data_IF_652225007427
#
_entry.id   IF_652225007427
#
_cell.length_a   1.000
_cell.length_b   1.000
_cell.length_c   1.000
_cell.angle_alpha   90.00
_cell.angle_beta   90.00
_cell.angle_gamma   90.00
#
_symmetry.space_group_name_H-M   'P 1'
#
loop_
_entity.id
_entity.type
_entity.pdbx_description
1 polymer ?
#
# COMPACT_ATOMS: atom_id res chain seq x y z
N UNK A 1 4.72 -26.09 -24.61
CA UNK A 1 5.91 -25.52 -23.48
C UNK A 1 4.95 -25.94 -22.28
N UNK A 2 5.52 -26.54 -21.33
CA UNK A 2 5.07 -26.97 -19.58
C UNK A 2 5.20 -25.32 -18.96
N UNK A 3 4.26 -25.04 -18.63
CA UNK A 3 4.56 -23.62 -17.53
C UNK A 3 4.84 -24.69 -16.28
N UNK A 4 6.18 -23.70 -15.95
CA UNK A 4 6.78 -24.32 -14.56
C UNK A 4 5.81 -23.67 -13.35
N UNK A 5 6.25 -24.39 -12.05
CA UNK A 5 6.03 -24.16 -10.85
C UNK A 5 6.22 -22.50 -11.10
N UNK A 6 6.76 -21.87 -11.09
CA UNK A 6 7.21 -20.63 -11.07
C UNK A 6 6.63 -19.93 -11.69
N UNK A 7 6.59 -19.97 -12.98
CA UNK A 7 5.56 -19.03 -13.90
C UNK A 7 3.92 -18.90 -13.41
N UNK A 8 3.48 -19.87 -12.65
CA UNK A 8 2.27 -20.33 -12.70
C UNK A 8 1.92 -18.83 -11.52
N UNK A 9 3.15 -19.20 -10.40
CA UNK A 9 3.24 -18.36 -8.96
C UNK A 9 3.36 -16.74 -9.57
N UNK A 10 4.76 -16.45 -10.20
CA UNK A 10 4.95 -15.16 -11.19
C UNK A 10 3.51 -14.84 -11.33
N UNK A 11 2.59 -15.11 -12.71
CA UNK A 11 1.27 -14.68 -13.03
C UNK A 11 0.45 -14.52 -12.18
N UNK A 12 0.70 -14.98 -10.87
CA UNK A 12 -0.36 -14.97 -9.83
C UNK A 12 -0.17 -13.42 -9.01
N UNK A 13 1.17 -13.49 -9.17
CA UNK A 13 1.52 -12.06 -8.39
C UNK A 13 1.84 -10.57 -9.76
N UNK A 14 1.47 -10.77 -10.59
CA UNK A 14 1.65 -9.89 -11.10
C UNK A 14 -0.09 -8.53 -11.39
N UNK A 15 0.34 -7.45 -11.51
CA UNK A 15 -0.73 -6.63 -11.85
C UNK A 15 -1.84 -7.48 -12.76
N UNK A 16 -2.73 -7.31 -12.38
CA UNK A 16 -4.02 -8.59 -12.90
C UNK A 16 -5.19 -8.06 -12.92
N UNK A 17 -6.22 -6.95 -12.09
CA UNK A 17 -6.67 -6.21 -11.67
C UNK A 17 -6.65 -5.05 -12.18
N UNK A 18 -8.06 -4.39 -12.80
CA UNK A 18 -8.34 -2.77 -13.09
C UNK A 18 -7.93 -2.57 -11.96
N UNK A 19 -7.77 -2.78 -10.49
CA UNK A 19 -6.99 -1.90 -9.43
C UNK A 19 -5.31 -1.92 -9.36
N UNK A 20 -5.30 -3.30 -9.39
CA UNK A 20 -3.72 -3.34 -9.93
C UNK A 20 -3.12 -1.95 -10.79
N UNK A 21 -4.08 -1.85 -11.85
CA UNK A 21 -3.34 -1.00 -13.07
C UNK A 21 -3.37 0.54 -12.39
N UNK A 22 -4.24 0.79 -12.22
CA UNK A 22 -4.50 1.95 -11.31
C UNK A 22 -4.03 2.40 -10.12
N UNK A 23 -2.86 1.19 -9.16
CA UNK A 23 -2.31 1.51 -8.67
C UNK A 23 -1.00 2.03 -8.77
N UNK A 24 -0.75 1.17 -9.85
CA UNK A 24 0.65 1.54 -10.61
C UNK A 24 1.13 3.00 -11.43
N UNK A 25 0.01 3.18 -12.23
CA UNK A 25 -0.66 3.95 -13.19
C UNK A 25 -0.33 6.06 -11.82
N UNK A 26 -0.50 5.38 -10.66
CA UNK A 26 -0.76 6.60 -9.78
C UNK A 26 0.33 6.42 -8.48
N UNK A 27 1.30 5.56 -8.98
CA UNK A 27 2.06 5.04 -7.37
C UNK A 27 2.91 6.39 -6.92
N UNK A 28 3.00 7.70 -7.32
CA UNK A 28 3.59 8.63 -6.78
C UNK A 28 2.07 8.85 -5.59
N UNK A 29 1.22 8.57 -5.66
CA UNK A 29 -0.07 9.19 -4.67
C UNK A 29 -0.06 8.13 -3.83
N UNK A 30 0.56 6.64 -3.28
CA UNK A 30 0.61 5.21 -2.30
C UNK A 30 1.91 6.33 -1.38
N UNK A 31 1.32 6.49 -0.35
CA UNK A 31 1.82 6.66 0.92
C UNK A 31 2.05 5.50 1.64
N UNK A 32 3.23 5.37 2.46
CA UNK A 32 3.06 4.61 3.86
C UNK A 32 2.48 5.50 5.09
N UNK A 33 1.92 4.96 5.88
CA UNK A 33 0.92 5.36 6.76
C UNK A 33 1.59 5.06 8.13
N UNK A 34 1.95 4.94 9.33
CA UNK A 34 2.08 4.26 10.59
C UNK A 34 1.64 4.86 11.40
N UNK A 35 0.91 4.33 12.38
CA UNK A 35 0.30 4.63 13.43
C UNK A 35 -0.07 4.10 14.96
N UNK A 36 -0.88 4.67 15.90
CA UNK A 36 -1.71 3.52 16.87
C UNK A 36 -3.10 4.10 16.27
N UNK A 37 -3.46 2.47 16.15
CA UNK A 37 -4.85 2.75 16.00
C UNK A 37 -6.21 2.95 17.08
N UNK A 38 -7.43 2.88 17.25
CA UNK A 38 -8.44 3.05 17.63
C UNK A 38 -8.55 2.08 19.16
N UNK A 39 -7.57 0.87 19.17
CA UNK A 39 -7.77 0.06 19.90
C UNK A 39 -5.93 -0.02 20.82
N UNK A 40 -5.17 1.18 20.40
CA UNK A 40 -4.25 1.12 20.76
C UNK A 40 -2.96 0.08 20.52
N UNK A 41 -2.83 -0.06 19.35
CA UNK A 41 -2.00 -0.85 18.76
C UNK A 41 -1.16 -0.26 17.63
N UNK A 42 0.15 -0.67 17.23
CA UNK A 42 0.95 0.16 16.48
C UNK A 42 0.28 -0.55 14.86
N UNK A 43 0.52 0.12 13.76
CA UNK A 43 -0.18 -0.57 12.77
C UNK A 43 0.05 0.48 11.24
N UNK A 44 0.31 -0.21 10.28
CA UNK A 44 0.82 0.48 9.07
C UNK A 44 0.09 0.23 8.18
N UNK A 45 -0.21 1.08 6.89
CA UNK A 45 -1.21 1.33 5.63
C UNK A 45 -0.32 1.47 4.83
N UNK A 46 -0.63 1.20 3.75
CA UNK A 46 -0.09 1.88 2.51
C UNK A 46 -1.72 2.05 2.07
N UNK A 47 -1.98 3.31 1.38
CA UNK A 47 -2.80 4.05 0.46
C UNK A 47 -2.49 4.32 -0.18
N UNK A 48 -3.95 4.31 -1.43
CA UNK A 48 -3.63 5.09 -2.85
C UNK A 48 -4.56 6.51 -2.56
N UNK A 49 -3.87 7.33 -2.70
CA UNK A 49 -4.36 8.92 -1.86
C UNK A 49 -5.17 9.16 -3.12
N UNK A 50 -6.73 9.63 -3.33
CA UNK A 50 -7.33 10.36 -3.78
C UNK A 50 -6.63 12.10 -4.55
N UNK A 51 -6.57 12.24 -5.72
CA UNK A 51 -5.97 13.22 -6.25
C UNK A 51 -6.47 14.57 -5.77
N UNK A 52 -7.71 14.44 -5.38
CA UNK A 52 -8.96 15.91 -5.15
C UNK A 52 -8.33 15.98 -3.81
N UNK A 53 -7.59 14.68 -3.02
CA UNK A 53 -7.50 15.10 -1.21
C UNK A 53 -6.11 14.96 -0.77
N UNK A 54 -5.10 14.36 -1.60
CA UNK A 54 -4.23 14.46 -1.78
C UNK A 54 -3.31 16.13 -1.03
N UNK A 55 -3.31 16.69 -1.51
CA UNK A 55 -3.53 18.38 -0.30
C UNK A 55 -4.09 18.30 0.53
N UNK A 56 -5.16 17.87 0.81
CA UNK A 56 -5.71 17.76 2.59
C UNK A 56 -4.46 16.62 3.30
N UNK A 57 -4.32 15.92 2.94
CA UNK A 57 -3.52 14.59 3.29
C UNK A 57 -2.63 14.95 3.70
N UNK A 58 -1.87 15.77 2.98
CA UNK A 58 -0.19 16.37 2.92
C UNK A 58 -0.22 17.46 4.19
N UNK A 59 -1.09 17.77 4.68
CA UNK A 59 -1.27 18.43 5.32
C UNK A 59 -1.23 17.92 7.27
N UNK A 60 -1.31 16.98 7.06
CA UNK A 60 -1.53 15.94 8.78
C UNK A 60 0.46 16.47 9.03
N UNK A 61 0.33 16.36 10.29
CA UNK A 61 2.00 16.14 11.15
C UNK A 61 1.78 14.54 11.68
N UNK A 62 3.17 14.72 12.22
CA UNK A 62 3.31 13.49 12.86
C UNK A 62 2.43 13.66 14.47
N UNK A 63 1.52 12.58 14.50
CA UNK A 63 0.54 13.01 15.80
C UNK A 63 -0.63 13.72 16.06
N UNK A 64 -1.18 13.52 14.95
CA UNK A 64 -3.20 14.19 14.12
C UNK A 64 -3.57 12.52 14.37
N UNK A 65 -4.73 12.77 14.42
CA UNK A 65 -5.52 11.94 14.85
C UNK A 65 -6.26 11.94 13.07
N UNK A 66 -6.67 11.01 12.42
CA UNK A 66 -7.88 11.00 11.29
C UNK A 66 -7.42 10.05 10.94
N UNK A 67 -9.19 9.63 10.56
CA UNK A 67 -9.23 8.26 9.82
C UNK A 67 -8.82 8.72 7.90
N UNK A 68 -7.80 7.53 7.92
CA UNK A 68 -6.73 7.21 6.32
C UNK A 68 -7.97 6.82 5.39
N UNK A 69 -8.93 6.46 5.62
CA UNK A 69 -10.28 6.01 4.52
C UNK A 69 -10.83 6.92 4.12
N UNK A 70 -10.65 8.14 4.60
CA UNK A 70 -11.30 9.74 4.18
C UNK A 70 -10.14 10.44 3.35
N UNK A 71 -9.23 9.73 2.63
CA UNK A 71 -8.05 10.29 1.63
C UNK A 71 -8.30 9.65 0.79
N UNK A 72 -8.21 8.22 0.75
CA UNK A 72 -8.28 7.18 -0.46
C UNK A 72 -8.45 5.84 0.04
N UNK A 73 -7.57 4.83 -0.70
CA UNK A 73 -7.95 3.53 -0.92
C UNK A 73 -6.44 2.72 0.10
N UNK A 74 -6.69 2.00 0.90
CA UNK A 74 -5.93 0.88 1.94
C UNK A 74 -5.69 -0.09 0.29
N UNK A 75 -4.28 -0.04 0.00
CA UNK A 75 -3.93 -0.82 -1.20
C UNK A 75 -3.53 -2.50 0.42
N UNK A 76 -3.15 -1.96 1.33
CA UNK A 76 -2.53 -3.13 2.49
C UNK A 76 -2.22 -2.91 4.06
N UNK A 77 -2.34 -3.07 5.03
CA UNK A 77 -2.62 -3.13 6.13
C UNK A 77 -1.88 -3.99 7.04
N UNK A 78 -1.25 -3.70 8.16
CA UNK A 78 -1.25 -4.63 9.14
C UNK A 78 -0.59 -3.92 11.03
N UNK A 79 -0.28 -4.78 11.37
CA UNK A 79 -0.03 -5.12 13.34
C UNK A 79 1.65 -4.54 12.87
N UNK A 80 2.02 -3.85 13.93
CA UNK A 80 3.00 -3.77 14.30
C UNK A 80 3.83 -2.44 14.10
N UNK A 81 4.95 -2.24 14.28
CA UNK A 81 6.05 -0.97 13.69
C UNK A 81 6.81 -1.23 12.69
N UNK A 82 6.70 -2.77 11.85
CA UNK A 82 7.17 -2.66 10.47
C UNK A 82 6.28 -3.40 10.21
N UNK A 83 7.02 -3.09 8.46
CA UNK A 83 6.27 -3.63 7.32
C UNK A 83 7.03 -5.07 7.23
N UNK A 84 6.56 -6.24 7.26
CA UNK A 84 6.82 -7.37 7.25
C UNK A 84 7.82 -7.89 5.61
N UNK A 85 9.23 -8.50 5.50
CA UNK A 85 9.81 -8.53 4.38
C UNK A 85 8.89 -9.06 3.26
N UNK A 86 7.73 -10.09 3.21
CA UNK A 86 6.87 -10.89 2.69
C UNK A 86 6.42 -9.69 1.78
N UNK A 87 5.53 -8.47 2.41
CA UNK A 87 4.91 -7.37 2.33
C UNK A 87 5.82 -6.20 1.19
N UNK A 88 6.82 -5.93 1.92
CA UNK A 88 7.84 -5.47 1.15
C UNK A 88 8.23 -6.02 -0.29
N UNK A 89 8.37 -7.48 -0.67
CA UNK A 89 8.80 -8.11 -1.27
C UNK A 89 7.57 -8.58 -2.25
N UNK A 90 6.07 -8.41 -1.73
CA UNK A 90 5.01 -7.99 -2.47
C UNK A 90 4.50 -6.97 -3.50
N UNK A 91 4.78 -5.55 -2.46
CA UNK A 91 4.89 -4.29 -2.87
C UNK A 91 5.63 -4.19 -4.17
N UNK A 92 7.04 -4.74 -4.50
CA UNK A 92 8.22 -4.33 -5.30
C UNK A 92 7.91 -5.02 -6.33
N UNK A 93 7.42 -6.17 -6.18
CA UNK A 93 7.44 -7.41 -7.30
C UNK A 93 6.05 -7.03 -8.28
N UNK A 94 4.53 -6.78 -7.19
CA UNK A 94 4.09 -6.57 -8.04
C UNK A 94 3.84 -5.14 -8.61
N UNK A 95 4.22 -3.81 -7.83
CA UNK A 95 4.06 -2.79 -8.28
C UNK A 95 4.91 -1.77 -8.39
N UNK A 96 6.43 -2.29 -8.54
CA UNK A 96 7.37 -1.23 -8.46
C UNK A 96 7.50 -0.09 -7.69
N UNK A 97 7.34 -0.66 -6.29
CA UNK A 97 7.76 0.12 -5.09
C UNK A 97 9.02 0.11 -4.36
N UNK A 98 9.87 0.90 -4.55
CA UNK A 98 11.01 0.63 -3.36
C UNK A 98 11.01 1.45 -1.82
N UNK A 99 9.93 2.31 -1.83
CA UNK A 99 10.01 3.29 -0.74
C UNK A 99 9.06 2.76 0.77
N UNK A 100 10.15 2.19 1.43
CA UNK A 100 9.44 1.49 2.65
C UNK A 100 9.77 2.25 3.97
#
# INVERSE_FOLDING_TARGET
>A
MKTTWLDKYKKKLMPSTAMDKHIIANKERVFKVSGIDITGRDAWYFVLIESTRQHKFLRHEKGDSYNIEDYGKIIISGYGKEVPKEIQQMLRDKYDFDSF
#
